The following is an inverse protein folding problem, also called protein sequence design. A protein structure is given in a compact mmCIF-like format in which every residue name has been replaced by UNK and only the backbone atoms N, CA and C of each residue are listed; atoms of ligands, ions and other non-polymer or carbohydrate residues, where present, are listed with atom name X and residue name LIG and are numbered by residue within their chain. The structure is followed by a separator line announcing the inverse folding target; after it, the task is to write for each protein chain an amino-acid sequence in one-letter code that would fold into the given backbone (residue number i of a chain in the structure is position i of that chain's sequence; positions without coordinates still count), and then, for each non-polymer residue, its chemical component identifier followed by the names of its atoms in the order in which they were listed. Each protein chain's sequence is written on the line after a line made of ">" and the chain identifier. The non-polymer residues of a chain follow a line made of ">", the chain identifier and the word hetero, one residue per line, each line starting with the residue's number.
data_IF_243636043971
#
_entry.id   IF_243636043971
#
_cell.length_a   1.000
_cell.length_b   1.000
_cell.length_c   1.000
_cell.angle_alpha   90.00
_cell.angle_beta   90.00
_cell.angle_gamma   90.00
#
_symmetry.space_group_name_H-M   'P 1'
#
loop_
_entity.id
_entity.type
_entity.pdbx_description
1 polymer ?
#
# COMPACT_ATOMS: atom_id res chain seq x y z
N UNK A 1 -17.55 -9.53 8.11
CA UNK A 1 -16.36 -10.68 8.21
C UNK A 1 -15.53 -10.45 8.90
N UNK A 2 -14.82 -10.93 10.05
CA UNK A 2 -13.58 -10.16 10.52
C UNK A 2 -12.45 -10.22 9.74
N UNK A 3 -11.63 -9.16 9.39
CA UNK A 3 -10.62 -9.19 8.30
C UNK A 3 -9.66 -10.22 8.86
N UNK A 4 -9.70 -11.23 8.21
CA UNK A 4 -8.64 -12.21 8.36
C UNK A 4 -7.41 -11.23 8.17
N UNK A 5 -6.87 -11.24 9.56
CA UNK A 5 -5.43 -10.83 10.15
C UNK A 5 -4.09 -11.44 8.81
N UNK A 6 -4.41 -11.22 7.96
CA UNK A 6 -3.14 -11.98 7.05
C UNK A 6 -1.83 -11.34 7.14
N UNK A 7 -1.30 -10.73 8.03
CA UNK A 7 0.33 -9.93 8.01
C UNK A 7 0.48 -9.81 9.36
N UNK A 8 -0.35 -10.63 10.33
CA UNK A 8 0.45 -10.80 11.45
C UNK A 8 1.81 -11.33 12.24
N UNK A 9 2.24 -12.43 11.22
CA UNK A 9 3.34 -12.49 11.56
C UNK A 9 4.51 -12.07 10.88
N UNK A 10 3.79 -11.02 9.53
CA UNK A 10 5.21 -10.48 8.94
C UNK A 10 5.32 -9.05 9.53
N UNK A 11 6.65 -8.72 10.33
CA UNK A 11 6.68 -7.54 10.45
C UNK A 11 7.80 -6.60 8.90
N UNK A 12 6.80 -6.08 8.35
CA UNK A 12 6.98 -5.22 7.22
C UNK A 12 8.28 -3.68 7.73
N UNK A 13 8.42 -3.75 8.72
CA UNK A 13 9.50 -2.78 9.13
C UNK A 13 10.73 -3.38 8.95
N UNK A 14 10.85 -4.74 9.42
CA UNK A 14 12.25 -5.73 8.81
C UNK A 14 12.21 -5.94 7.33
N UNK A 15 11.70 -6.07 6.96
CA UNK A 15 11.00 -6.50 5.44
C UNK A 15 11.41 -5.48 4.39
N UNK A 16 11.17 -4.42 4.59
CA UNK A 16 11.18 -3.24 3.97
C UNK A 16 12.85 -2.47 4.07
N UNK A 17 13.15 -2.07 3.20
CA UNK A 17 14.55 -0.95 3.54
C UNK A 17 13.84 0.60 3.38
N UNK A 18 13.13 0.73 4.19
CA UNK A 18 12.14 1.49 4.90
C UNK A 18 13.13 3.06 4.06
N UNK A 19 14.07 3.36 4.92
CA UNK A 19 14.87 4.63 4.95
C UNK A 19 15.28 4.87 3.50
N UNK A 20 15.81 3.90 2.99
CA UNK A 20 16.07 4.49 0.80
C UNK A 20 14.74 4.09 0.07
N UNK A 21 13.29 3.80 0.42
CA UNK A 21 12.29 3.70 0.04
C UNK A 21 12.05 5.38 -0.04
N UNK A 22 11.70 5.47 1.22
CA UNK A 22 10.90 7.00 1.30
C UNK A 22 11.81 7.88 1.39
N UNK A 23 13.15 7.87 1.10
CA UNK A 23 13.89 8.94 0.15
C UNK A 23 13.78 8.96 -1.10
N UNK A 24 13.53 8.00 -1.95
CA UNK A 24 13.38 7.74 -3.28
C UNK A 24 11.85 8.32 -3.87
N UNK A 25 11.28 8.46 -2.74
CA UNK A 25 9.76 8.24 -3.28
C UNK A 25 9.48 10.43 -2.65
N UNK A 26 10.08 10.59 -1.69
CA UNK A 26 10.02 11.90 -1.33
C UNK A 26 10.05 13.10 -2.62
N UNK A 27 10.50 13.04 -3.36
CA UNK A 27 10.59 13.86 -4.30
C UNK A 27 9.65 13.97 -5.25
N UNK A 28 8.75 12.87 -5.38
CA UNK A 28 7.84 12.70 -5.97
C UNK A 28 6.52 13.17 -5.09
N UNK A 29 6.62 12.69 -3.92
CA UNK A 29 5.81 12.93 -2.70
C UNK A 29 5.38 14.58 -2.67
N UNK A 30 6.50 15.12 -2.58
CA UNK A 30 6.53 16.76 -2.37
C UNK A 30 5.69 17.41 -3.27
N UNK A 31 6.30 16.82 -4.61
CA UNK A 31 5.55 17.41 -5.85
C UNK A 31 4.34 17.20 -5.93
N UNK A 32 3.36 16.00 -5.44
CA UNK A 32 2.02 15.93 -5.36
C UNK A 32 1.33 16.72 -4.54
N UNK A 33 2.50 16.58 -3.77
CA UNK A 33 0.88 17.38 -2.06
C UNK A 33 2.23 18.45 -1.42
N UNK A 34 3.18 19.09 -2.11
CA UNK A 34 3.51 20.53 -1.54
C UNK A 34 2.87 21.61 -1.51
N UNK A 35 1.77 21.79 -2.32
CA UNK A 35 0.93 22.60 -2.50
C UNK A 35 -0.33 22.26 -1.59
N UNK A 36 -0.01 21.38 -0.66
CA UNK A 36 -1.44 20.71 -0.17
C UNK A 36 -1.85 21.68 0.98
N UNK A 37 -3.29 22.24 1.07
CA UNK A 37 -4.11 22.74 1.85
C UNK A 37 -5.14 22.54 2.19
N UNK A 38 -5.44 22.39 3.06
CA UNK A 38 -4.72 22.34 4.68
C UNK A 38 -3.91 21.06 4.31
N UNK A 39 -2.61 21.05 4.98
CA UNK A 39 -1.37 20.29 4.81
C UNK A 39 -1.39 19.40 6.03
N UNK A 40 -2.84 18.35 5.44
CA UNK A 40 -3.32 17.38 6.68
C UNK A 40 -3.20 16.29 5.43
N UNK A 41 -2.77 15.24 5.50
CA UNK A 41 -3.33 13.95 4.19
C UNK A 41 -3.84 12.53 5.07
N UNK A 42 -3.99 11.76 4.37
CA UNK A 42 -4.70 10.75 5.19
C UNK A 42 -4.22 9.90 4.32
N UNK A 43 -3.36 8.15 5.03
CA UNK A 43 -2.93 7.60 4.55
C UNK A 43 -3.81 5.97 4.47
N UNK A 44 -4.29 5.74 3.43
CA UNK A 44 -5.30 4.75 3.53
C UNK A 44 -4.38 3.03 3.25
N UNK A 45 -4.43 2.39 4.37
CA UNK A 45 -3.87 0.98 4.70
C UNK A 45 -2.56 1.34 5.14
N UNK A 46 -2.59 2.37 5.97
CA UNK A 46 -1.02 2.64 6.80
C UNK A 46 -0.23 2.02 7.01
N UNK A 47 -0.68 0.64 7.49
CA UNK A 47 0.19 -0.59 8.25
C UNK A 47 0.66 -0.35 9.44
N UNK A 48 2.20 -0.44 9.26
CA UNK A 48 3.32 -0.09 10.23
C UNK A 48 3.44 1.40 10.81
N UNK A 49 3.01 2.34 9.46
CA UNK A 49 2.62 3.73 10.08
C UNK A 49 4.05 4.41 9.31
N UNK A 50 4.74 4.03 8.36
CA UNK A 50 5.91 4.08 7.70
C UNK A 50 5.87 5.68 7.07
N UNK A 51 5.21 5.36 6.22
CA UNK A 51 4.55 6.64 5.62
C UNK A 51 4.08 7.84 6.20
N UNK A 52 3.10 7.71 7.18
CA UNK A 52 2.58 8.66 7.73
C UNK A 52 3.55 9.46 9.29
N UNK A 53 4.62 8.51 9.45
CA UNK A 53 5.52 9.27 10.08
C UNK A 53 6.85 9.76 9.18
N UNK A 54 6.99 9.53 8.15
CA UNK A 54 7.92 10.13 7.51
C UNK A 54 7.24 11.67 6.48
N UNK A 55 5.83 11.98 6.51
CA UNK A 55 5.19 12.77 6.02
C UNK A 55 5.11 13.91 7.30
N UNK A 56 5.02 13.21 8.82
CA UNK A 56 4.80 13.98 9.84
C UNK A 56 5.75 14.37 9.92
N UNK A 57 7.17 14.62 9.55
CA UNK A 57 8.63 14.47 9.46
C UNK A 57 8.97 15.66 8.08
N UNK A 58 7.83 15.79 7.81
CA UNK A 58 7.93 16.61 6.34
C UNK A 58 6.74 17.77 6.76
N UNK A 59 6.69 17.87 8.43
CA UNK A 59 5.31 19.26 8.55
C UNK A 59 3.99 18.88 7.98
N UNK A 60 3.82 18.01 7.55
CA UNK A 60 2.14 17.69 7.29
C UNK A 60 1.57 16.59 8.75
N UNK A 61 0.17 17.26 9.15
CA UNK A 61 -0.95 16.45 9.51
C UNK A 61 -1.04 15.10 8.64
N UNK A 62 -1.04 13.63 9.73
CA UNK A 62 -1.50 12.62 9.06
C UNK A 62 -2.19 11.81 9.92
N UNK A 63 -3.35 11.24 9.27
CA UNK A 63 -4.19 10.21 9.76
C UNK A 63 -3.80 9.27 8.76
N UNK A 64 -3.16 8.08 9.69
CA UNK A 64 -3.65 7.04 8.93
C UNK A 64 -4.34 5.78 8.75
N UNK A 65 -5.33 5.03 8.54
CA UNK A 65 -6.24 4.43 8.61
C UNK A 65 -6.00 3.06 7.91
N UNK A 66 -6.14 1.68 8.63
CA UNK A 66 -5.83 0.62 8.77
C UNK A 66 -6.98 -0.11 9.30
N UNK A 67 -7.03 -1.67 8.70
CA UNK A 67 -8.36 -2.68 9.04
C UNK A 67 -7.43 -3.42 10.28
N UNK A 68 -6.01 -3.60 10.07
CA UNK A 68 -5.09 -4.48 11.35
C UNK A 68 -5.16 -3.89 12.22
N UNK A 69 -5.45 -4.43 13.32
CA UNK A 69 -5.32 -4.18 14.45
C UNK A 69 -4.01 -4.80 14.64
N UNK A 70 -2.79 -5.75 14.56
CA UNK A 70 -1.41 -5.74 14.38
C UNK A 70 -0.34 -4.96 14.12
N UNK A 71 -1.39 -4.51 12.69
CA UNK A 71 -0.33 -3.17 11.78
C UNK A 71 -0.44 -2.19 12.76
N UNK A 72 -1.84 -1.71 13.60
CA UNK A 72 -1.91 -0.67 14.05
C UNK A 72 -1.02 -0.95 15.35
N UNK A 73 -0.97 -1.81 16.16
CA UNK A 73 -0.14 -2.72 17.21
C UNK A 73 1.06 -1.45 17.46
N UNK A 74 1.68 -2.01 15.93
CA UNK A 74 3.06 -2.07 15.48
C UNK A 74 3.23 -0.30 15.32
N UNK A 75 2.34 0.18 14.46
CA UNK A 75 2.59 1.77 13.92
C UNK A 75 2.52 2.26 15.43
N UNK A 76 1.97 2.56 16.42
CA UNK A 76 2.01 3.00 17.50
C UNK A 76 3.31 2.22 18.85
N UNK A 77 3.93 1.53 18.28
CA UNK A 77 5.27 0.75 19.38
C UNK A 77 6.21 1.57 18.95
N UNK A 78 6.86 1.88 19.99
CA UNK A 78 8.31 3.16 20.22
C UNK A 78 7.28 4.48 20.07
N UNK A 79 5.98 4.95 20.51
CA UNK A 79 5.49 5.97 20.55
C UNK A 79 5.09 6.46 19.19
N UNK A 80 4.20 8.11 19.32
CA UNK A 80 3.32 8.19 18.19
C UNK A 80 3.88 9.48 17.85
N UNK A 81 4.57 10.23 16.51
CA UNK A 81 5.20 11.18 16.48
C UNK A 81 3.76 12.29 17.11
N UNK A 82 4.36 13.66 17.10
CA UNK A 82 2.82 15.11 16.69
C UNK A 82 3.00 15.12 15.22
N UNK A 83 1.43 15.26 15.28
CA UNK A 83 0.99 15.28 13.91
C UNK A 83 0.48 14.13 13.19
N UNK A 84 0.80 12.72 13.65
CA UNK A 84 0.34 11.45 13.48
C UNK A 84 -0.94 10.90 14.20
N UNK A 85 -2.06 10.12 13.57
CA UNK A 85 -2.88 9.65 14.17
C UNK A 85 -3.50 8.81 13.86
N UNK A 86 -3.21 7.49 14.26
CA UNK A 86 -3.59 6.27 13.85
C UNK A 86 -4.77 5.53 14.05
N UNK A 87 -5.83 5.26 13.25
CA UNK A 87 -7.31 4.86 13.66
C UNK A 87 -7.51 3.82 12.92
N UNK A 88 -8.37 2.68 13.91
CA UNK A 88 -8.72 1.58 12.88
C UNK A 88 -9.92 1.63 12.20
N UNK A 89 -9.83 1.11 11.24
CA UNK A 89 -10.94 1.78 10.21
C UNK A 89 -11.13 0.27 9.02
N UNK A 90 -12.44 0.31 8.17
CA UNK A 90 -12.37 0.02 6.75
C UNK A 90 -11.94 1.33 6.30
N UNK A 91 -10.94 0.87 5.24
CA UNK A 91 -10.86 2.00 4.09
C UNK A 91 -12.02 2.04 3.17
N UNK A 92 -12.77 0.98 3.00
CA UNK A 92 -14.14 1.08 1.99
C UNK A 92 -14.97 2.33 2.49
N UNK A 93 -14.97 2.44 4.25
CA UNK A 93 -16.16 3.29 4.64
C UNK A 93 -15.27 4.50 5.57
N UNK A 94 -14.29 5.01 4.94
CA UNK A 94 -13.33 6.20 5.28
C UNK A 94 -13.70 7.19 5.51
N UNK A 95 -14.64 7.37 4.95
CA UNK A 95 -15.81 8.84 5.06
C UNK A 95 -16.34 8.60 6.93
N UNK A 96 -16.71 7.79 6.93
CA UNK A 96 -16.73 7.57 8.62
C UNK A 96 -16.28 7.05 9.73
N UNK A 97 -15.22 7.17 9.03
CA UNK A 97 -13.87 7.21 10.46
C UNK A 97 -13.29 7.61 10.78
N UNK A 98 -13.10 8.97 9.64
CA UNK A 98 -12.51 9.92 9.52
C UNK A 98 -12.99 11.52 10.05
N UNK A 99 -12.64 12.33 10.10
CA UNK A 99 -13.25 13.63 10.30
C UNK A 99 -12.54 15.02 9.93
N UNK A 100 -13.44 15.81 8.77
CA UNK A 100 -12.48 16.90 9.10
C UNK A 100 -12.04 17.08 7.44
N UNK A 101 -11.65 17.92 6.67
CA UNK A 101 -10.94 17.52 5.32
C UNK A 101 -9.77 17.18 4.93
N UNK A 102 -9.31 16.68 4.18
CA UNK A 102 -7.79 16.59 3.98
C UNK A 102 -7.31 17.32 2.36
N UNK A 103 -5.98 18.04 2.55
CA UNK A 103 -5.38 18.53 1.60
C UNK A 103 -4.30 17.24 0.39
N UNK A 104 -4.93 16.21 1.26
CA UNK A 104 -4.77 14.79 0.09
C UNK A 104 -4.48 13.67 0.29
N UNK A 105 -4.53 12.67 -0.30
CA UNK A 105 -4.54 11.08 0.50
C UNK A 105 -3.94 10.49 -0.47
N UNK A 106 -2.65 9.20 0.64
CA UNK A 106 -1.97 8.53 -0.34
C UNK A 106 -2.94 7.00 0.09
N UNK A 107 -2.52 6.05 -0.95
CA UNK A 107 -2.90 4.31 -0.84
C UNK A 107 -1.60 3.74 -1.90
N UNK A 108 -0.65 3.61 -0.81
CA UNK A 108 0.50 3.11 -1.55
C UNK A 108 0.84 1.23 -1.09
N UNK A 109 1.72 0.86 -1.02
CA UNK A 109 2.22 -0.60 -1.12
C UNK A 109 1.25 -1.74 -1.49
N UNK A 110 0.47 -1.47 -2.57
CA UNK A 110 0.00 -2.43 -3.22
C UNK A 110 -1.46 -2.44 -2.26
N UNK A 111 -1.77 -1.53 -1.46
CA UNK A 111 -2.81 -1.10 -0.57
C UNK A 111 -4.33 -1.83 -1.35
N UNK A 112 -4.31 -1.13 -2.36
CA UNK A 112 -5.75 -1.38 -2.74
C UNK A 112 -6.38 -2.54 -3.50
N UNK A 113 -5.24 -3.14 -3.86
CA UNK A 113 -5.79 -5.16 -4.44
C UNK A 113 -6.58 -5.76 -3.24
N UNK A 114 -6.08 -5.43 -2.28
CA UNK A 114 -7.04 -6.17 -0.96
C UNK A 114 -8.39 -5.73 -1.21
N UNK A 115 -8.89 -4.60 -1.80
CA UNK A 115 -10.56 -4.75 -1.86
C UNK A 115 -10.30 -5.40 -3.61
N UNK A 116 -11.15 -6.39 -3.43
CA UNK A 116 -11.42 -7.63 -4.39
C UNK A 116 -12.75 -7.28 -5.52
N UNK A 117 -13.74 -6.65 -5.01
CA UNK A 117 -15.06 -6.14 -5.52
C UNK A 117 -14.95 -5.02 -6.09
N UNK A 118 -15.66 -4.67 -7.62
CA UNK A 118 -15.17 -3.78 -7.91
C UNK A 118 -16.50 -2.13 -7.32
N UNK A 119 -17.43 -2.52 -6.73
CA UNK A 119 -18.26 -2.10 -6.15
C UNK A 119 -17.87 -1.57 -4.77
N UNK A 120 -17.24 -2.30 -4.00
CA UNK A 120 -16.39 -1.67 -2.98
C UNK A 120 -14.65 -0.68 -3.42
N UNK A 121 -14.55 -1.39 -3.83
CA UNK A 121 -13.91 -0.19 -4.69
C UNK A 121 -14.05 0.89 -5.19
N UNK A 122 -15.28 1.66 -6.10
CA UNK A 122 -16.05 2.86 -5.93
C UNK A 122 -16.12 3.14 -4.71
N UNK A 123 -17.01 2.25 -3.72
CA UNK A 123 -16.97 3.38 -2.53
C UNK A 123 -15.98 3.78 -1.92
N UNK A 124 -14.91 3.00 -1.96
CA UNK A 124 -13.79 3.40 -1.48
C UNK A 124 -13.24 4.49 -1.81
N UNK A 125 -13.53 5.09 -3.24
CA UNK A 125 -12.55 6.07 -3.77
C UNK A 125 -13.92 7.53 -4.59
N UNK A 126 -15.38 6.82 -3.94
CA UNK A 126 -15.68 7.92 -3.10
C UNK A 126 -15.92 8.41 -2.14
N UNK A 127 -15.98 7.86 -1.08
CA UNK A 127 -15.43 7.99 0.53
C UNK A 127 -14.28 8.45 0.61
N UNK A 128 -13.31 8.37 0.25
CA UNK A 128 -11.90 9.16 -0.37
C UNK A 128 -12.14 10.38 -0.91
N UNK A 129 -13.11 10.93 -1.99
CA UNK A 129 -13.29 12.02 -2.68
C UNK A 129 -14.22 12.95 -1.77
N UNK A 130 -14.75 12.49 -0.67
CA UNK A 130 -15.82 13.24 -0.11
C UNK A 130 -15.22 13.87 0.91
N UNK A 131 -14.08 13.60 1.99
CA UNK A 131 -12.75 13.78 2.63
C UNK A 131 -11.82 14.27 2.06
N UNK A 132 -11.53 14.78 0.65
CA UNK A 132 -10.63 15.58 -0.17
C UNK A 132 -11.46 17.03 0.18
N UNK A 133 -10.60 18.10 0.05
CA UNK A 133 -10.94 19.47 -0.52
C UNK A 133 -10.90 19.14 -1.58
N UNK A 134 -11.42 20.33 -2.79
CA UNK A 134 -11.41 20.42 -3.63
C UNK A 134 -10.56 20.44 -4.66
N UNK A 135 -10.12 19.67 -5.67
CA UNK A 135 -8.50 19.68 -6.42
C UNK A 135 -7.45 18.83 -5.60
N UNK A 136 -7.90 18.59 -4.69
CA UNK A 136 -7.04 17.53 -4.06
C UNK A 136 -6.42 16.71 -4.42
N UNK A 137 -5.13 16.08 -4.15
CA UNK A 137 -4.60 14.73 -5.11
C UNK A 137 -4.96 13.33 -4.19
N UNK A 138 -5.50 12.45 -5.32
CA UNK A 138 -5.33 10.83 -4.22
C UNK A 138 -4.06 10.28 -5.04
N UNK A 139 -3.31 10.15 -4.49
CA UNK A 139 -2.09 9.43 -5.08
C UNK A 139 -2.00 7.61 -4.68
N UNK A 140 -2.42 6.77 -5.52
CA UNK A 140 -2.05 5.57 -5.81
C UNK A 140 -1.38 5.02 -6.33
N UNK A 141 -0.86 3.49 -5.06
CA UNK A 141 0.46 3.20 -6.01
C UNK A 141 -0.16 1.07 -5.64
N UNK A 142 0.32 0.79 -6.80
CA UNK A 142 -0.19 -0.65 -7.31
C UNK A 142 0.99 -1.36 -8.00
N UNK A 143 1.35 -2.53 -8.23
CA UNK A 143 1.81 -3.55 -9.12
C UNK A 143 1.32 -3.02 -10.25
N UNK A 144 2.33 -3.16 -11.21
CA UNK A 144 1.54 -3.60 -12.76
C UNK A 144 1.15 -4.66 -12.93
N UNK A 145 0.15 -5.21 -12.54
CA UNK A 145 -0.18 -6.89 -12.94
C UNK A 145 -0.41 -6.82 -14.45
N UNK A 146 -0.56 -6.27 -15.31
CA UNK A 146 -0.95 -6.34 -16.52
C UNK A 146 0.59 -7.07 -17.11
N UNK A 147 1.53 -6.43 -16.19
CA UNK A 147 3.04 -6.99 -16.50
C UNK A 147 3.33 -8.18 -16.42
N UNK A 148 3.17 -8.18 -15.03
CA UNK A 148 3.12 -9.38 -13.81
C UNK A 148 2.54 -10.90 -15.23
N UNK A 149 1.09 -10.63 -15.44
CA UNK A 149 0.29 -11.61 -15.91
C UNK A 149 1.23 -11.79 -17.59
N UNK A 150 1.52 -10.96 -18.34
CA UNK A 150 2.21 -10.95 -19.50
C UNK A 150 3.33 -11.83 -19.49
N UNK A 151 4.17 -11.40 -18.74
CA UNK A 151 5.72 -12.06 -18.14
C UNK A 151 6.12 -13.15 -16.86
N UNK A 152 4.51 -13.83 -17.40
CA UNK A 152 4.17 -14.92 -16.21
C UNK A 152 4.98 -15.07 -15.09
N UNK A 153 5.60 -13.60 -14.72
CA UNK A 153 6.23 -13.17 -12.93
C UNK A 153 5.27 -13.80 -12.06
N UNK A 154 5.73 -14.70 -11.26
CA UNK A 154 5.01 -15.45 -10.01
C UNK A 154 5.17 -14.93 -8.89
N UNK A 155 6.40 -14.15 -8.33
CA UNK A 155 7.48 -13.90 -7.11
C UNK A 155 7.70 -12.31 -7.44
N UNK A 156 8.08 -11.75 -6.54
CA UNK A 156 8.78 -10.59 -6.17
C UNK A 156 10.02 -11.12 -5.59
N UNK A 157 10.46 -10.33 -5.79
CA UNK A 157 12.86 -10.16 -5.13
C UNK A 157 12.34 -10.68 -3.46
N UNK A 158 13.06 -11.34 -3.08
CA UNK A 158 13.10 -12.00 -1.69
C UNK A 158 13.78 -11.04 -1.01
N UNK A 159 13.52 -11.02 0.03
CA UNK A 159 14.18 -10.07 0.93
C UNK A 159 15.08 -10.93 2.31
N UNK A 160 16.33 -10.62 2.30
CA UNK A 160 16.73 -11.22 3.02
C UNK A 160 16.43 -10.73 4.71
N UNK A 161 16.28 -11.16 5.61
CA UNK A 161 16.45 -10.56 7.08
C UNK A 161 17.23 -11.48 8.12
N UNK A 162 18.12 -10.43 8.91
CA UNK A 162 19.32 -10.99 10.12
C UNK A 162 18.13 -10.01 11.37
N UNK A 163 17.87 -11.30 12.04
CA UNK A 163 17.73 -11.15 13.47
C UNK A 163 18.59 -11.53 14.32
N UNK A 164 18.45 -11.51 15.50
CA UNK A 164 18.85 -12.04 16.99
C UNK A 164 18.38 -13.68 16.81
N UNK A 165 17.34 -14.40 15.94
CA UNK A 165 16.82 -15.30 15.83
C UNK A 165 18.19 -16.01 14.90
N UNK A 166 18.32 -15.60 14.00
CA UNK A 166 19.06 -16.26 13.17
C UNK A 166 18.57 -15.31 11.65
N UNK A 167 19.07 -15.83 10.13
CA UNK A 167 18.58 -15.68 9.34
C UNK A 167 16.95 -16.17 8.48
N UNK A 168 16.53 -15.24 8.29
CA UNK A 168 15.36 -15.17 7.81
C UNK A 168 15.09 -15.11 6.39
N UNK A 169 14.18 -15.41 5.30
CA UNK A 169 13.98 -15.29 3.86
C UNK A 169 12.66 -14.80 3.89
N UNK A 170 12.40 -14.33 3.32
CA UNK A 170 10.81 -13.36 3.25
C UNK A 170 10.12 -13.87 1.55
N UNK A 171 9.68 -14.37 1.61
CA UNK A 171 9.20 -15.01 -0.08
C UNK A 171 7.50 -14.36 -0.33
N UNK A 172 7.44 -13.98 -1.28
CA UNK A 172 5.92 -13.54 -2.26
C UNK A 172 5.77 -13.97 -3.20
N UNK A 173 5.13 -14.87 -3.61
CA UNK A 173 4.15 -15.79 -4.38
C UNK A 173 2.84 -15.66 -4.97
N UNK A 174 3.13 -15.53 -6.38
CA UNK A 174 1.26 -15.15 -6.61
C UNK A 174 0.84 -16.16 -7.81
N UNK A 175 -0.18 -16.39 -7.75
CA UNK A 175 -0.68 -17.28 -8.63
C UNK A 175 -2.19 -16.30 -9.46
N UNK A 176 -1.72 -15.74 -10.38
CA UNK A 176 -2.93 -14.97 -11.40
C UNK A 176 -3.44 -16.24 -12.13
N UNK A 177 -5.33 -15.98 -11.74
CA UNK A 177 -6.14 -16.30 -12.53
C UNK A 177 -6.20 -15.51 -13.69
N UNK A 178 -7.65 -16.08 -14.99
CA UNK A 178 -7.91 -15.67 -15.66
C UNK A 178 -8.84 -14.45 -15.35
N UNK A 179 -9.67 -14.22 -14.33
CA UNK A 179 -10.41 -13.86 -14.16
C UNK A 179 -10.10 -12.21 -13.54
N UNK A 180 -8.65 -11.94 -13.61
CA UNK A 180 -8.14 -11.15 -12.90
C UNK A 180 -7.36 -11.44 -11.14
N UNK A 181 -8.34 -11.81 -10.24
CA UNK A 181 -8.06 -12.89 -9.09
C UNK A 181 -6.66 -12.99 -9.02
N UNK A 182 -6.00 -12.71 -8.06
CA UNK A 182 -4.39 -12.98 -7.35
C UNK A 182 -4.69 -13.94 -5.92
N UNK A 183 -4.14 -14.86 -5.97
CA UNK A 183 -3.89 -15.64 -4.82
C UNK A 183 -2.09 -15.28 -4.51
N UNK A 184 -2.39 -13.96 -3.55
CA UNK A 184 -0.77 -13.88 -2.91
C UNK A 184 -0.16 -14.68 -1.76
N UNK A 185 0.31 -15.22 -1.66
CA UNK A 185 1.18 -16.63 -0.83
C UNK A 185 2.59 -15.75 -0.30
N UNK A 186 2.63 -14.72 0.31
CA UNK A 186 3.69 -14.38 1.38
C UNK A 186 3.90 -15.54 2.54
N UNK A 187 5.26 -15.86 2.59
CA UNK A 187 5.97 -17.24 3.08
C UNK A 187 7.62 -16.52 4.03
N UNK A 188 7.59 -16.61 5.16
CA UNK A 188 8.60 -16.41 5.88
C UNK A 188 9.27 -17.93 6.15
N UNK A 189 10.58 -17.83 5.92
CA UNK A 189 11.82 -19.33 6.12
C UNK A 189 12.58 -18.64 6.94
N UNK A 190 13.00 -19.82 7.66
CA UNK A 190 14.32 -19.57 8.52
C UNK A 190 15.56 -20.73 7.76
N UNK A 191 16.35 -19.90 7.77
CA UNK A 191 17.70 -20.22 7.20
C UNK A 191 18.92 -20.82 7.98
N UNK A 192 19.27 -22.10 8.27
CA UNK A 192 20.18 -22.40 9.07
C UNK A 192 20.90 -23.47 8.20
N UNK A 193 22.25 -23.02 7.43
CA UNK A 193 22.62 -23.77 6.74
C UNK A 193 23.52 -25.08 7.32
N UNK A 194 24.10 -25.10 8.50
CA UNK A 194 24.10 -26.13 8.72
C UNK A 194 23.32 -27.16 9.93
N UNK A 195 22.01 -26.78 9.25
CA UNK A 195 20.86 -27.61 9.75
C UNK A 195 20.56 -29.44 9.28
N UNK A 196 20.05 -29.83 9.41
CA UNK A 196 19.06 -30.55 8.77
C UNK A 196 17.40 -30.63 8.91
N UNK A 197 16.56 -30.17 8.17
CA UNK A 197 16.63 -29.20 6.78
C UNK A 197 16.80 -28.11 6.99
N UNK A 198 17.51 -27.78 6.53
CA UNK A 198 18.21 -25.92 6.27
C UNK A 198 17.54 -24.86 5.90
N UNK A 199 16.71 -25.51 5.46
CA UNK A 199 15.17 -24.07 5.28
C UNK A 199 13.90 -24.78 6.13
N UNK A 200 13.26 -23.71 7.19
CA UNK A 200 12.05 -24.22 7.81
C UNK A 200 11.33 -23.30 7.45
N UNK A 201 9.82 -23.82 6.61
CA UNK A 201 8.57 -22.64 6.84
C UNK A 201 8.08 -22.17 8.07
N UNK A 202 8.34 -20.89 8.36
CA UNK A 202 8.11 -20.51 9.65
C UNK A 202 6.12 -20.00 9.58
N UNK A 203 5.88 -19.56 8.71
CA UNK A 203 4.81 -19.14 8.48
C UNK A 203 4.53 -18.82 7.29
N UNK A 204 3.48 -19.27 6.30
CA UNK A 204 2.87 -19.13 5.15
C UNK A 204 1.44 -18.99 5.06
N UNK A 205 0.79 -18.29 4.22
CA UNK A 205 -0.89 -18.33 4.24
C UNK A 205 -1.54 -17.82 2.79
N UNK A 206 -2.40 -17.75 2.06
CA UNK A 206 -3.08 -17.41 1.07
C UNK A 206 -3.79 -15.87 1.64
N UNK A 207 -3.42 -15.11 0.60
CA UNK A 207 -4.39 -13.94 0.81
C UNK A 207 -5.30 -13.50 -0.88
N UNK A 208 -6.07 -13.65 -0.90
CA UNK A 208 -6.97 -13.22 -2.34
C UNK A 208 -6.63 -11.59 -2.35
N UNK A 209 -6.08 -11.57 -3.65
CA UNK A 209 -6.18 -9.88 -4.19
C UNK A 209 -6.53 -10.35 -5.53
N UNK A 210 -7.11 -8.06 -5.96
CA UNK A 210 -7.76 -8.06 -7.09
C UNK A 210 -6.38 -7.89 -7.71
N UNK A 211 -5.82 -8.06 -9.04
CA UNK A 211 -5.19 -7.83 -9.82
C UNK A 211 -5.23 -6.40 -10.90
N UNK A 212 -6.11 -5.17 -10.56
CA UNK A 212 -6.79 -4.41 -10.84
C UNK A 212 -5.60 -3.39 -11.79
N UNK A 213 -6.24 -3.61 -13.06
CA UNK A 213 -6.02 -3.12 -14.46
C UNK A 213 -5.75 -1.68 -14.55
N UNK A 214 -4.65 -0.73 -15.23
CA UNK A 214 -4.84 0.71 -15.63
C UNK A 214 -6.53 1.14 -15.93
N UNK A 215 -7.14 0.20 -16.67
CA UNK A 215 -8.33 0.80 -17.51
C UNK A 215 -9.65 0.64 -16.22
N UNK A 216 -9.41 -0.05 -15.52
CA UNK A 216 -10.10 -0.41 -14.72
C UNK A 216 -10.58 0.76 -13.70
N UNK A 217 -8.80 0.85 -12.87
CA UNK A 217 -8.06 1.92 -11.73
C UNK A 217 -9.04 3.18 -12.61
N UNK A 218 -8.97 3.35 -13.95
CA UNK A 218 -9.11 4.70 -14.40
C UNK A 218 -10.63 5.39 -14.50
N UNK A 219 -11.55 4.05 -14.99
CA UNK A 219 -12.99 4.47 -15.01
C UNK A 219 -13.31 4.19 -13.43
N UNK A 220 -12.94 3.55 -12.34
CA UNK A 220 -13.64 3.75 -11.15
C UNK A 220 -13.60 5.02 -10.51
N UNK A 221 -12.15 5.47 -11.09
CA UNK A 221 -11.36 6.75 -10.50
C UNK A 221 -12.30 8.03 -11.30
N UNK A 222 -13.16 7.68 -12.58
CA UNK A 222 -13.42 8.74 -13.06
C UNK A 222 -15.34 8.74 -12.73
N UNK A 223 -15.74 7.40 -12.46
CA UNK A 223 -16.89 7.29 -11.88
C UNK A 223 -17.12 7.80 -10.06
N UNK A 224 -16.05 7.77 -9.54
CA UNK A 224 -15.91 8.27 -7.95
C UNK A 224 -15.70 10.00 -8.40
N UNK A 225 -15.65 10.47 -9.30
CA UNK A 225 -15.76 11.84 -9.71
C UNK A 225 -14.44 12.57 -9.25
N UNK A 226 -12.99 11.75 -9.64
CA UNK A 226 -11.82 12.54 -9.95
C UNK A 226 -11.57 13.00 -11.55
N UNK A 227 -11.61 14.24 -11.53
CA UNK A 227 -11.94 14.47 -13.03
C UNK A 227 -10.52 14.42 -14.03
N UNK A 228 -9.30 14.36 -13.41
CA UNK A 228 -8.31 14.48 -13.91
C UNK A 228 -7.36 12.94 -13.14
N UNK A 229 -6.92 12.40 -14.17
CA UNK A 229 -5.90 11.38 -13.80
C UNK A 229 -4.69 11.05 -14.75
N UNK A 230 -3.87 11.40 -14.00
CA UNK A 230 -2.15 10.94 -14.58
C UNK A 230 -1.45 9.80 -13.95
N UNK A 231 -1.18 9.06 -14.68
CA UNK A 231 -0.45 7.60 -14.86
C UNK A 231 0.81 7.64 -15.11
N UNK A 232 1.75 6.69 -13.67
CA UNK A 232 3.30 6.50 -13.74
C UNK A 232 3.36 5.23 -13.50
N UNK A 233 5.25 5.14 -14.06
CA UNK A 233 5.25 3.55 -13.91
C UNK A 233 6.25 3.26 -12.72
N UNK A 234 6.62 4.70 -11.87
CA UNK A 234 7.43 4.32 -10.63
C UNK A 234 6.64 5.67 -9.73
N UNK A 235 7.22 5.79 -8.68
CA UNK A 235 7.41 7.23 -7.58
C UNK A 235 8.25 8.05 -8.02
N UNK A 236 8.59 8.15 -9.06
CA UNK A 236 9.36 9.16 -9.33
C UNK A 236 8.87 9.69 -10.69
N UNK A 237 8.25 9.99 -11.25
CA UNK A 237 7.59 10.88 -12.19
C UNK A 237 8.35 10.20 -13.94
N UNK A 238 7.94 9.06 -13.59
CA UNK A 238 8.25 7.98 -14.86
C UNK A 238 7.20 8.12 -15.77
N UNK A 239 6.82 8.07 -16.81
CA UNK A 239 5.49 8.02 -17.55
C UNK A 239 5.20 6.33 -17.89
N UNK A 240 4.22 5.62 -16.99
CA UNK A 240 3.47 4.99 -17.26
C UNK A 240 3.61 4.02 -18.97
N UNK A 241 4.43 2.97 -18.78
CA UNK A 241 4.02 2.09 -20.32
C UNK A 241 3.81 0.69 -19.40
N UNK A 242 2.41 -0.04 -20.38
CA UNK A 242 2.12 -0.98 -19.64
C UNK A 242 2.65 -2.04 -19.63
N UNK A 243 3.53 -2.78 -20.42
CA UNK A 243 4.36 -4.20 -20.84
C UNK A 243 5.76 -3.47 -19.89
N UNK A 244 6.11 -2.28 -19.54
CA UNK A 244 7.36 -2.24 -19.18
C UNK A 244 7.43 -1.70 -17.54
N UNK A 245 6.14 -0.64 -17.12
CA UNK A 245 6.73 -0.43 -15.94
C UNK A 245 6.47 -1.32 -14.37
N UNK A 246 7.14 -1.20 -13.78
CA UNK A 246 7.03 -2.25 -12.50
C UNK A 246 5.66 -1.66 -11.95
N UNK A 247 5.12 -0.64 -11.78
CA UNK A 247 3.96 -0.17 -10.57
C UNK A 247 2.68 0.40 -11.91
N UNK A 248 1.59 0.77 -11.22
CA UNK A 248 1.06 1.26 -11.31
C UNK A 248 0.77 2.54 -10.44
N UNK A 249 1.18 3.73 -10.71
CA UNK A 249 1.04 5.19 -9.58
C UNK A 249 0.36 5.97 -10.37
N UNK A 250 -0.98 6.59 -9.54
CA UNK A 250 -2.08 6.87 -10.46
C UNK A 250 -2.08 8.62 -9.43
N UNK A 251 -1.99 9.87 -9.83
CA UNK A 251 -2.79 10.97 -9.37
C UNK A 251 -4.01 11.43 -9.87
N UNK A 252 -4.50 11.42 -9.47
CA UNK A 252 -6.33 12.18 -9.91
C UNK A 252 -6.57 13.00 -8.87
N UNK A 253 -7.29 13.69 -9.24
CA UNK A 253 -8.15 15.26 -8.66
C UNK A 253 -9.40 15.14 -9.04
#
# INVERSE_FOLDING_TARGET
>A
MTPTNHYAHIDYRKVIAWPPRLAREWTFLEQVFGAASPRRLLDLGCGTGEHARFLAGKGYEVVGVDASDTMLERAVEGGVPAGVTFLRGDVAQVDSVVSGLFGGAICLGNTLVHITEYDTLLQLLRGVRRVLVSGAPLLIQVLNYERLVATGQRYLPMSFIQDEAGESIFLRLMTHKPDGSVVFTPAMLRYRPDSEPALEIVSSHNVPLQGWRRPELEAALEAAGFATRVFYGTMADVPFVAGESSDVVIVAR
#
